data_IF_391078669532
#
_entry.id   IF_391078669532
#
_cell.length_a   1.000
_cell.length_b   1.000
_cell.length_c   1.000
_cell.angle_alpha   90.00
_cell.angle_beta   90.00
_cell.angle_gamma   90.00
#
_symmetry.space_group_name_H-M   'P 1'
#
loop_
_entity.id
_entity.type
_entity.pdbx_description
1 polymer ?
#
# COMPACT_ATOMS: atom_id res chain seq x y z
N UNK A 1 -5.70 5.41 4.60
CA UNK A 1 -6.73 6.11 4.29
C UNK A 1 -7.77 5.50 3.56
N UNK A 2 -8.29 4.37 3.25
CA UNK A 2 -8.89 3.10 2.60
C UNK A 2 -9.93 2.82 3.37
N UNK A 3 -9.57 2.81 4.62
CA UNK A 3 -10.88 2.61 5.79
C UNK A 3 -11.28 3.68 6.34
N UNK A 4 -10.94 4.82 6.43
CA UNK A 4 -11.43 6.04 7.27
C UNK A 4 -12.09 7.19 6.11
N UNK A 5 -12.92 6.49 4.86
CA UNK A 5 -13.57 7.59 4.76
C UNK A 5 -12.93 8.54 3.23
N UNK A 6 -11.75 8.51 3.82
CA UNK A 6 -11.41 9.63 2.66
C UNK A 6 -11.73 9.96 1.30
N UNK A 7 -12.40 11.38 0.82
CA UNK A 7 -12.80 11.17 -0.24
C UNK A 7 -12.08 10.66 -1.61
N UNK A 8 -10.41 10.79 -1.21
CA UNK A 8 -9.31 11.26 -1.66
C UNK A 8 -8.58 9.95 -2.44
N UNK A 9 -8.90 9.84 -3.57
CA UNK A 9 -7.82 8.42 -4.73
C UNK A 9 -6.69 8.41 -4.04
N UNK A 10 -6.09 7.44 -3.79
CA UNK A 10 -4.72 6.74 -2.98
C UNK A 10 -4.22 6.11 -4.02
N UNK A 11 -3.05 6.77 -4.37
CA UNK A 11 -2.07 6.34 -5.37
C UNK A 11 -1.00 5.26 -5.18
N UNK A 12 -1.03 5.40 -3.70
CA UNK A 12 0.12 4.84 -2.82
C UNK A 12 -0.52 3.83 -1.24
N UNK A 13 0.10 2.26 -1.70
CA UNK A 13 -0.29 1.84 -0.59
C UNK A 13 1.32 1.38 0.54
N UNK A 14 1.03 1.62 1.83
CA UNK A 14 2.10 1.97 2.80
C UNK A 14 1.64 0.55 3.65
N UNK A 15 2.80 -0.21 3.57
CA UNK A 15 2.56 -1.74 4.32
C UNK A 15 4.04 -1.55 5.62
N UNK A 16 3.20 -1.76 6.71
CA UNK A 16 5.01 -2.52 7.34
C UNK A 16 4.67 -3.41 7.37
N UNK A 17 6.38 -4.84 7.36
CA UNK A 17 6.17 -6.13 7.73
C UNK A 17 7.89 -6.31 8.08
N UNK A 18 7.44 -7.79 8.46
CA UNK A 18 8.63 -8.21 8.85
C UNK A 18 9.25 -8.97 7.74
N UNK A 19 9.09 -9.50 6.71
CA UNK A 19 9.50 -9.81 5.58
C UNK A 19 10.81 -9.57 5.02
N UNK A 20 11.44 -10.47 4.60
CA UNK A 20 12.79 -9.90 4.13
C UNK A 20 12.12 -9.24 2.38
N UNK A 21 13.23 -8.88 2.04
CA UNK A 21 13.32 -8.20 0.16
C UNK A 21 13.08 -9.45 -0.91
N UNK A 22 13.46 -10.60 -0.04
CA UNK A 22 13.12 -11.87 -1.02
C UNK A 22 12.00 -12.10 -1.21
N UNK A 23 11.04 -12.51 0.35
CA UNK A 23 9.94 -12.63 0.32
C UNK A 23 8.49 -12.19 0.10
N UNK A 24 9.11 -10.93 0.02
CA UNK A 24 7.97 -9.61 -0.26
C UNK A 24 7.79 -9.87 -2.14
N UNK A 25 9.56 -9.95 -2.77
CA UNK A 25 9.53 -10.19 -4.20
C UNK A 25 9.00 -11.50 -4.74
N UNK A 26 9.34 -12.70 -3.40
CA UNK A 26 7.98 -13.95 -4.12
C UNK A 26 6.70 -13.64 -4.38
N UNK A 27 6.52 -13.29 -3.31
CA UNK A 27 4.63 -13.10 -2.71
C UNK A 27 4.27 -12.13 -4.01
N UNK A 28 5.01 -10.72 -4.53
CA UNK A 28 4.54 -10.05 -5.37
C UNK A 28 4.45 -10.78 -6.76
N UNK A 29 5.57 -11.19 -6.98
CA UNK A 29 5.66 -12.52 -8.41
C UNK A 29 3.98 -13.42 -8.49
N UNK A 30 4.21 -14.07 -7.52
CA UNK A 30 2.68 -14.92 -7.15
C UNK A 30 1.16 -14.24 -7.36
N UNK A 31 1.83 -12.71 -6.90
CA UNK A 31 0.56 -11.70 -7.20
C UNK A 31 0.29 -11.75 -8.33
N UNK A 32 1.01 -11.19 -9.03
CA UNK A 32 1.34 -10.97 -10.80
C UNK A 32 0.64 -12.05 -11.46
N UNK A 33 1.55 -13.51 -11.25
CA UNK A 33 0.97 -14.23 -11.80
C UNK A 33 -0.50 -14.57 -11.89
N UNK A 34 -0.95 -14.96 -10.58
CA UNK A 34 -2.69 -14.62 -10.55
C UNK A 34 -3.59 -13.81 -10.82
N UNK A 35 -2.97 -12.13 -10.90
CA UNK A 35 -3.58 -11.24 -11.10
C UNK A 35 -3.79 -11.31 -13.25
N UNK A 36 -2.41 -12.00 -13.49
CA UNK A 36 -2.28 -11.92 -14.99
C UNK A 36 -3.10 -12.94 -15.61
N UNK A 37 -4.10 -13.36 -15.09
CA UNK A 37 -5.56 -14.14 -15.56
C UNK A 37 -6.59 -12.85 -15.84
N UNK A 38 -6.51 -12.15 -14.49
CA UNK A 38 -8.04 -11.09 -14.53
C UNK A 38 -7.58 -10.04 -15.31
N UNK A 39 -6.67 -9.38 -14.89
CA UNK A 39 -5.94 -8.08 -15.51
C UNK A 39 -4.82 -7.83 -16.67
N UNK A 40 -5.26 -8.68 -17.83
CA UNK A 40 -4.02 -8.56 -18.75
C UNK A 40 -3.25 -7.42 -19.31
N UNK A 41 -2.09 -7.31 -18.50
CA UNK A 41 -1.19 -6.12 -18.93
C UNK A 41 -0.93 -5.24 -17.41
N UNK A 42 -1.34 -5.68 -16.32
CA UNK A 42 -0.72 -5.77 -15.46
C UNK A 42 0.65 -6.11 -14.99
N UNK A 43 1.80 -5.31 -14.40
CA UNK A 43 2.81 -5.49 -14.46
C UNK A 43 3.36 -4.95 -12.80
N UNK A 44 4.41 -5.93 -12.55
CA UNK A 44 5.05 -5.41 -10.72
C UNK A 44 6.22 -5.23 -11.10
N UNK A 45 6.85 -3.86 -11.24
CA UNK A 45 8.49 -3.65 -10.99
C UNK A 45 9.02 -2.97 -9.91
N UNK A 46 10.23 -3.06 -9.46
CA UNK A 46 10.68 -2.91 -8.18
C UNK A 46 11.49 -1.86 -8.36
N UNK A 47 10.99 -0.35 -8.02
CA UNK A 47 11.40 0.90 -8.08
C UNK A 47 12.99 1.14 -7.15
N UNK A 48 12.62 0.63 -5.90
CA UNK A 48 13.99 0.99 -4.92
C UNK A 48 13.91 -0.18 -3.93
N UNK A 49 14.92 -0.27 -3.57
CA UNK A 49 15.19 -1.36 -2.47
C UNK A 49 16.50 -0.59 -1.41
N UNK A 50 16.18 -0.34 -0.28
CA UNK A 50 17.35 0.47 0.69
C UNK A 50 17.11 -0.63 2.27
N UNK A 51 18.17 0.54 3.48
CA UNK A 51 17.50 -0.43 4.81
C UNK A 51 16.46 -0.61 5.48
N UNK A 52 15.81 0.46 5.35
CA UNK A 52 14.47 0.97 5.30
C UNK A 52 13.63 0.25 5.04
N UNK A 53 13.43 -0.07 3.91
CA UNK A 53 12.51 -0.69 3.10
C UNK A 53 12.52 -1.15 1.51
N UNK A 54 11.33 -1.47 0.99
CA UNK A 54 11.64 -1.87 -0.30
C UNK A 54 10.25 -1.19 -1.46
N UNK A 55 10.13 -0.82 -2.20
CA UNK A 55 9.51 0.07 -3.29
C UNK A 55 9.41 -0.60 -4.26
N UNK A 56 8.08 -0.74 -5.15
CA UNK A 56 7.51 -1.13 -6.15
C UNK A 56 6.10 -0.04 -6.19
N UNK A 57 6.13 -0.93 -8.30
CA UNK A 57 5.13 -0.01 -8.90
C UNK A 57 4.12 -1.13 -9.60
N UNK A 58 3.07 -1.13 -9.25
CA UNK A 58 2.20 -1.60 -10.05
C UNK A 58 1.57 -0.66 -11.18
N UNK A 59 1.73 -0.96 -12.52
CA UNK A 59 1.42 -0.57 -13.78
C UNK A 59 0.49 -1.62 -14.59
N UNK A 60 -0.77 -0.93 -14.43
CA UNK A 60 -1.84 -1.70 -15.63
C UNK A 60 -2.17 -0.65 -16.90
N UNK A 61 -2.11 -1.36 -18.06
CA UNK A 61 -1.97 -0.66 -19.18
C UNK A 61 -2.91 -1.49 -19.97
N UNK A 62 -4.34 -0.51 -20.24
CA UNK A 62 -5.45 -1.50 -21.06
C UNK A 62 -5.43 -0.12 -22.14
N UNK A 63 -6.17 -0.95 -22.97
CA UNK A 63 -6.46 -0.43 -24.85
C UNK A 63 -7.57 0.68 -24.25
N UNK A 64 -8.24 0.22 -22.98
CA UNK A 64 -9.29 1.39 -23.05
C UNK A 64 -9.36 2.40 -21.83
N UNK A 65 -8.13 2.77 -21.72
CA UNK A 65 -7.35 3.76 -20.90
C UNK A 65 -6.22 4.37 -21.65
N UNK A 66 -6.37 6.28 -21.70
CA UNK A 66 -5.82 6.72 -22.75
C UNK A 66 -4.09 6.52 -21.95
N UNK A 67 -4.20 6.65 -20.80
CA UNK A 67 -2.78 6.21 -19.77
C UNK A 67 -2.63 4.99 -18.76
N UNK A 68 -1.74 4.84 -18.84
CA UNK A 68 -1.45 3.41 -17.62
C UNK A 68 -1.65 3.94 -16.46
N UNK A 69 -2.69 3.36 -15.33
CA UNK A 69 -2.24 3.18 -13.97
C UNK A 69 -1.71 2.93 -13.57
N UNK A 70 -1.08 3.45 -12.56
CA UNK A 70 0.40 3.26 -11.75
C UNK A 70 -0.21 3.45 -10.08
N UNK A 71 0.26 2.18 -9.48
CA UNK A 71 0.07 2.21 -7.70
C UNK A 71 1.14 2.37 -7.49
N UNK A 72 2.05 2.80 -6.50
CA UNK A 72 3.27 2.53 -5.61
C UNK A 72 2.78 1.82 -4.47
N UNK A 73 3.97 0.39 -4.30
CA UNK A 73 3.56 -0.03 -3.04
C UNK A 73 4.67 0.24 -2.31
N UNK A 74 4.44 0.47 -1.10
CA UNK A 74 6.00 0.93 0.03
C UNK A 74 5.34 0.00 1.03
N UNK A 75 6.97 -0.70 1.17
CA UNK A 75 6.96 -1.76 2.35
C UNK A 75 8.04 -1.34 3.26
N UNK A 76 7.59 -0.65 4.57
CA UNK A 76 8.58 -0.50 5.31
C UNK A 76 8.96 -1.26 6.60
N UNK A 77 10.12 -1.99 6.76
CA UNK A 77 10.97 -2.94 7.31
C UNK A 77 10.35 -2.44 8.75
N UNK A 78 9.68 -3.22 9.89
CA UNK A 78 9.88 -3.07 11.24
C UNK A 78 10.21 -4.72 12.38
N UNK A 79 10.60 -4.64 13.53
CA UNK A 79 10.94 -5.56 14.23
C UNK A 79 9.67 -6.45 14.71
N UNK A 80 8.49 -5.54 15.00
CA UNK A 80 7.16 -5.51 15.43
C UNK A 80 6.06 -5.09 14.75
N UNK A 81 5.11 -5.90 14.49
CA UNK A 81 3.89 -5.25 13.82
C UNK A 81 2.70 -5.46 15.40
N UNK A 82 2.73 -3.54 15.10
CA UNK A 82 1.69 -2.67 16.03
C UNK A 82 0.26 -3.42 16.11
N UNK A 83 -0.71 -3.25 16.69
CA UNK A 83 -1.90 -3.53 16.71
C UNK A 83 -2.46 -3.24 15.32
N UNK A 84 -3.19 -4.47 15.46
CA UNK A 84 -3.52 -4.70 13.70
C UNK A 84 -5.40 -5.25 14.15
N UNK A 85 -5.99 -4.25 13.05
CA UNK A 85 -7.12 -4.50 13.07
C UNK A 85 -7.69 -5.19 11.62
N UNK A 86 -8.44 -6.06 11.54
CA UNK A 86 -8.80 -6.54 10.68
C UNK A 86 -10.72 -5.95 10.38
N UNK A 87 -10.81 -5.33 9.05
CA UNK A 87 -11.82 -4.85 8.17
C UNK A 87 -12.36 -5.50 7.51
N UNK A 88 -13.23 -5.05 6.57
CA UNK A 88 -14.06 -5.88 6.09
C UNK A 88 -13.98 -3.92 4.82
N UNK A 89 -13.53 -4.81 3.74
CA UNK A 89 -13.71 -3.41 2.40
C UNK A 89 -14.88 -2.77 2.07
N UNK A 90 -15.63 -1.81 2.46
CA UNK A 90 -16.24 -1.73 1.87
C UNK A 90 -16.52 -0.89 0.72
N UNK A 91 -17.35 -0.93 -0.45
CA UNK A 91 -17.12 -0.72 -2.04
C UNK A 91 -18.07 -0.14 -2.46
N UNK A 92 -18.14 1.05 -3.28
CA UNK A 92 -19.65 1.42 -4.02
C UNK A 92 -19.06 0.63 -5.27
N UNK A 93 -18.03 -0.09 -5.70
CA UNK A 93 -17.83 -1.02 -7.27
C UNK A 93 -18.68 -2.07 -7.24
N UNK A 94 -19.56 -2.78 -7.96
CA UNK A 94 -20.49 -4.00 -7.50
C UNK A 94 -19.29 -4.95 -7.81
N UNK A 95 -18.81 -5.34 -6.40
CA UNK A 95 -17.59 -6.53 -5.77
C UNK A 95 -18.69 -7.09 -5.25
N UNK A 96 -18.97 -8.51 -5.39
CA UNK A 96 -19.93 -10.00 -4.73
C UNK A 96 -19.17 -9.79 -3.77
N UNK A 97 -17.87 -9.96 -3.48
CA UNK A 97 -16.56 -10.34 -2.05
C UNK A 97 -16.46 -8.98 -1.69
N UNK A 98 -16.78 -9.77 -0.45
CA UNK A 98 -16.04 -8.08 1.02
C UNK A 98 -14.93 -8.61 1.11
N UNK A 99 -13.15 -8.36 0.73
CA UNK A 99 -12.59 -8.85 1.40
C UNK A 99 -11.89 -8.53 2.31
N UNK A 100 -11.64 -9.12 3.71
CA UNK A 100 -10.87 -8.76 4.79
C UNK A 100 -9.24 -8.71 4.70
N UNK A 101 -9.58 -7.12 4.95
CA UNK A 101 -7.95 -6.23 5.33
C UNK A 101 -7.70 -6.14 6.19
N UNK A 102 -6.43 -6.78 6.71
CA UNK A 102 -5.74 -6.48 8.09
C UNK A 102 -5.38 -5.18 8.05
N UNK A 103 -5.13 -3.88 9.14
CA UNK A 103 -4.67 -2.90 8.74
C UNK A 103 -4.26 -2.59 10.32
N UNK A 104 -3.22 -1.27 10.46
CA UNK A 104 -3.02 -0.69 11.65
C UNK A 104 -4.13 -0.10 12.01
N UNK A 105 -4.39 -0.14 13.47
CA UNK A 105 -5.67 0.31 14.57
C UNK A 105 -5.64 1.94 14.53
N UNK A 106 -6.62 2.43 14.51
CA UNK A 106 -6.43 3.76 14.75
C UNK A 106 -5.32 4.54 15.21
N UNK A 107 -4.93 3.88 16.86
CA UNK A 107 -4.29 4.08 17.60
C UNK A 107 -2.83 4.20 16.72
N UNK A 108 -2.67 2.96 16.02
CA UNK A 108 -1.56 2.79 15.83
C UNK A 108 -1.16 3.74 14.37
N UNK A 109 -2.22 3.85 13.22
CA UNK A 109 -2.13 4.86 12.32
C UNK A 109 -1.13 6.18 12.71
N UNK A 110 -2.45 6.72 13.97
CA UNK A 110 -1.58 7.56 14.64
C UNK A 110 -0.29 8.06 15.28
N UNK A 111 0.00 6.98 15.82
CA UNK A 111 1.54 6.73 16.27
C UNK A 111 2.20 6.55 15.29
N UNK A 112 2.44 6.66 14.07
CA UNK A 112 3.19 6.45 13.07
C UNK A 112 3.18 7.94 12.00
N UNK A 113 1.96 8.45 12.55
CA UNK A 113 2.04 9.74 12.09
C UNK A 113 2.29 10.85 12.89
N UNK A 114 2.27 10.45 14.22
CA UNK A 114 3.14 11.72 15.05
C UNK A 114 4.57 11.18 14.93
N UNK A 115 4.91 9.87 15.13
CA UNK A 115 6.77 9.51 14.93
C UNK A 115 6.73 10.16 13.52
N UNK A 116 6.20 10.33 12.31
CA UNK A 116 6.68 10.59 11.11
C UNK A 116 6.94 11.87 11.14
N UNK A 117 5.90 12.87 11.76
CA UNK A 117 6.34 14.44 12.26
C UNK A 117 7.13 14.84 12.74
N UNK A 118 7.33 14.29 14.26
CA UNK A 118 8.80 14.13 15.11
C UNK A 118 9.94 13.31 14.18
N UNK A 119 10.36 12.55 13.60
CA UNK A 119 11.55 12.55 12.59
C UNK A 119 11.06 13.01 11.74
N UNK A 120 10.60 13.37 10.76
CA UNK A 120 10.45 14.28 9.79
C UNK A 120 10.73 15.79 10.21
N UNK A 121 11.48 16.05 10.53
CA UNK A 121 11.87 18.08 9.82
C UNK A 121 11.83 18.11 8.44
N UNK A 122 10.19 18.77 7.90
CA UNK A 122 9.89 19.29 7.09
C UNK A 122 9.23 19.83 7.85
N UNK A 123 9.21 21.19 7.97
CA UNK A 123 8.57 22.41 8.38
C UNK A 123 7.87 22.97 7.44
N UNK A 124 6.71 22.43 7.23
CA UNK A 124 5.59 23.26 6.74
C UNK A 124 4.19 22.85 7.46
N UNK A 125 4.04 23.79 8.51
CA UNK A 125 2.59 23.49 9.12
C UNK A 125 2.78 23.96 10.78
N UNK A 126 3.41 24.97 10.81
CA UNK A 126 2.37 26.14 12.10
C UNK A 126 2.25 26.97 11.20
N UNK A 127 0.97 27.29 10.27
CA UNK A 127 0.41 28.77 10.41
C UNK A 127 -0.30 28.77 11.86
N UNK A 128 0.50 29.99 12.24
CA UNK A 128 -0.43 30.99 13.18
C UNK A 128 -1.22 31.48 12.50
#
# INVERSE_FOLDING_TARGET
MLFFGSPRFSEDLDFSTTYSDEEIRKLLEKLEEKLAKEAPGLKISRLYSGKEGIRFRVSFNSPELKYPLNIRLDFHRVTCLGESKISTLTTRFPVLIFPQIHHLSEMGIFKEKLEALATRSQGRDIKV
#
